data_IF_203830211021
#
_entry.id   IF_203830211021
#
_cell.length_a   1.000
_cell.length_b   1.000
_cell.length_c   1.000
_cell.angle_alpha   90.00
_cell.angle_beta   90.00
_cell.angle_gamma   90.00
#
_symmetry.space_group_name_H-M   'P 1'
#
loop_
_entity.id
_entity.type
_entity.pdbx_description
1 polymer ?
#
# COMPACT_ATOMS: atom_id res chain seq x y z
N UNK A 1 -3.49 5.88 -21.52
CA UNK A 1 -2.27 6.19 -20.81
C UNK A 1 -0.45 6.09 -22.04
N UNK A 2 0.47 6.49 -21.89
CA UNK A 2 1.55 6.55 -22.90
C UNK A 2 1.66 5.21 -21.93
N UNK A 3 2.26 4.37 -22.76
CA UNK A 3 3.17 2.82 -22.17
C UNK A 3 4.44 3.28 -21.90
N UNK A 4 5.05 3.19 -20.53
CA UNK A 4 6.15 3.19 -20.45
C UNK A 4 7.21 2.41 -21.03
N UNK A 5 8.43 2.65 -21.35
CA UNK A 5 9.49 1.95 -21.80
C UNK A 5 10.20 1.50 -20.90
N UNK A 6 10.48 0.11 -21.16
CA UNK A 6 11.61 -0.84 -20.40
C UNK A 6 12.36 0.27 -19.54
N UNK A 7 13.20 0.94 -20.31
CA UNK A 7 13.91 1.82 -19.62
C UNK A 7 13.18 2.72 -18.03
N UNK A 8 12.72 3.09 -18.94
CA UNK A 8 11.54 4.14 -18.13
C UNK A 8 11.43 2.95 -16.50
N UNK A 9 10.55 2.17 -16.95
CA UNK A 9 10.42 1.20 -15.54
C UNK A 9 11.41 0.61 -15.29
N UNK A 10 13.00 0.43 -15.24
CA UNK A 10 13.60 0.59 -14.89
C UNK A 10 14.09 1.24 -13.99
N UNK A 11 13.92 2.65 -14.33
CA UNK A 11 13.96 3.85 -13.53
C UNK A 11 12.61 3.74 -12.36
N UNK A 12 11.67 3.54 -12.63
CA UNK A 12 10.70 3.32 -11.79
C UNK A 12 11.08 2.57 -10.49
N UNK A 13 11.15 1.45 -11.34
CA UNK A 13 11.86 0.22 -9.63
C UNK A 13 12.72 0.76 -8.99
N UNK A 14 13.63 1.85 -9.64
CA UNK A 14 14.96 1.79 -8.71
C UNK A 14 14.32 3.08 -7.45
N UNK A 15 13.71 4.13 -8.08
CA UNK A 15 12.86 4.80 -7.29
C UNK A 15 11.87 4.41 -5.79
N UNK A 16 11.61 3.30 -6.59
CA UNK A 16 10.42 2.50 -5.94
C UNK A 16 10.94 1.47 -4.43
N UNK A 17 12.22 1.63 -4.88
CA UNK A 17 13.34 0.51 -4.18
C UNK A 17 13.89 1.61 -2.87
N UNK A 18 14.19 2.55 -3.79
CA UNK A 18 14.80 3.87 -2.91
C UNK A 18 14.07 4.56 -1.96
N UNK A 19 12.91 4.70 -2.01
CA UNK A 19 11.54 5.16 -1.09
C UNK A 19 11.38 4.34 -0.09
N UNK A 20 11.18 2.54 -0.45
CA UNK A 20 11.38 1.76 0.33
C UNK A 20 12.14 1.91 1.66
N UNK A 21 13.41 1.96 1.01
CA UNK A 21 14.64 2.06 1.64
C UNK A 21 14.59 2.78 2.51
N UNK A 22 14.01 4.30 2.35
CA UNK A 22 14.00 5.28 3.26
C UNK A 22 12.68 5.08 4.70
N UNK A 23 12.35 3.83 4.19
CA UNK A 23 10.94 3.64 4.97
C UNK A 23 9.48 4.62 4.77
N UNK A 24 9.66 5.13 3.96
CA UNK A 24 8.46 5.61 3.38
C UNK A 24 7.21 4.98 3.44
N UNK A 25 7.11 3.81 2.89
CA UNK A 25 6.05 2.94 3.09
C UNK A 25 6.17 1.63 2.33
N UNK A 26 5.51 0.72 1.88
CA UNK A 26 5.03 -0.38 1.90
C UNK A 26 5.86 -0.39 0.52
N UNK A 27 6.01 -1.33 -0.24
CA UNK A 27 6.37 -1.73 -1.75
C UNK A 27 5.32 -1.19 -2.47
N UNK A 28 4.07 -2.33 -1.91
CA UNK A 28 2.80 -1.95 -2.82
C UNK A 28 2.35 -0.78 -3.12
N UNK A 29 2.15 0.34 -1.88
CA UNK A 29 1.87 1.84 -1.96
C UNK A 29 2.33 2.25 -2.08
N UNK A 30 4.01 2.31 -2.15
CA UNK A 30 4.73 2.65 -3.27
C UNK A 30 4.52 3.10 -4.40
N UNK A 31 4.24 1.52 -5.22
CA UNK A 31 3.79 1.19 -6.66
C UNK A 31 2.77 2.20 -7.07
N UNK A 32 1.24 1.64 -6.07
CA UNK A 32 0.15 2.44 -6.10
C UNK A 32 -0.11 3.93 -6.36
N UNK A 33 1.19 4.40 -5.67
CA UNK A 33 1.06 5.98 -5.64
C UNK A 33 1.26 6.16 -7.42
N UNK A 34 1.95 5.25 -8.48
CA UNK A 34 1.99 5.78 -9.72
C UNK A 34 1.38 5.88 -10.51
N UNK A 35 0.87 5.85 -11.35
CA UNK A 35 -0.50 6.44 -12.39
C UNK A 35 0.25 5.46 -13.72
N UNK A 36 -0.58 4.21 -13.37
CA UNK A 36 0.69 2.64 -13.79
C UNK A 36 -0.41 1.90 -14.36
N UNK A 37 -0.82 1.46 -16.02
CA UNK A 37 -1.70 -0.09 -15.83
C UNK A 37 -0.89 -0.96 -15.48
N UNK A 38 -2.01 -1.94 -15.60
CA UNK A 38 -1.90 -2.87 -15.10
C UNK A 38 -0.72 -4.10 -15.51
N UNK A 39 -0.41 -4.04 -16.63
CA UNK A 39 0.93 -4.98 -17.43
C UNK A 39 2.18 -3.92 -16.78
N UNK A 40 2.10 -2.57 -16.41
CA UNK A 40 3.20 -1.78 -16.17
C UNK A 40 3.59 -2.23 -14.85
N UNK A 41 2.42 -2.41 -14.13
CA UNK A 41 2.25 -2.98 -12.28
C UNK A 41 3.21 -4.34 -12.12
N UNK A 42 2.40 -5.13 -13.25
CA UNK A 42 3.39 -6.50 -13.31
C UNK A 42 4.65 -6.53 -13.58
N UNK A 43 5.35 -5.70 -14.40
CA UNK A 43 6.64 -5.76 -15.06
C UNK A 43 7.23 -4.89 -14.07
N UNK A 44 7.06 -3.48 -13.69
CA UNK A 44 7.69 -3.35 -12.46
C UNK A 44 7.57 -4.42 -10.71
N UNK A 45 6.87 -4.61 -10.77
CA UNK A 45 6.96 -5.80 -9.31
C UNK A 45 8.16 -6.75 -9.51
N UNK A 46 8.33 -7.23 -10.89
CA UNK A 46 8.92 -8.05 -10.86
C UNK A 46 10.83 -8.11 -11.50
N UNK A 47 10.46 -6.60 -11.72
CA UNK A 47 11.88 -5.64 -11.70
C UNK A 47 12.44 -5.57 -10.13
N UNK A 48 11.09 -5.23 -9.80
CA UNK A 48 11.76 -4.94 -8.12
C UNK A 48 12.28 -6.30 -7.38
N UNK A 49 11.23 -7.25 -7.77
CA UNK A 49 11.70 -8.80 -6.99
C UNK A 49 12.57 -9.27 -7.64
N UNK A 50 12.91 -9.19 -8.65
CA UNK A 50 14.47 -9.57 -9.25
C UNK A 50 15.39 -9.04 -8.61
N UNK A 51 16.05 -7.27 -8.22
CA UNK A 51 16.34 -6.93 -7.78
C UNK A 51 16.55 -7.09 -6.08
N UNK A 52 15.56 -7.37 -5.36
CA UNK A 52 15.21 -7.59 -3.86
C UNK A 52 14.35 -8.53 -3.42
N UNK A 53 14.69 -9.67 -3.69
CA UNK A 53 14.13 -10.91 -3.46
C UNK A 53 13.93 -11.37 -2.21
N UNK A 54 14.25 -10.23 -1.03
CA UNK A 54 14.19 -10.28 0.24
C UNK A 54 13.02 -9.72 0.28
N UNK A 55 11.74 -9.03 -0.63
CA UNK A 55 10.79 -8.63 -0.54
C UNK A 55 9.73 -9.53 -1.06
N UNK A 56 10.00 -10.94 -0.95
CA UNK A 56 9.25 -11.87 -1.57
C UNK A 56 7.57 -11.82 -1.03
N UNK A 57 6.75 -11.64 -1.58
CA UNK A 57 5.19 -11.72 -1.11
C UNK A 57 4.83 -12.94 -0.11
N UNK A 58 5.64 -13.00 1.07
CA UNK A 58 5.23 -14.30 1.99
C UNK A 58 5.89 -13.58 2.99
N UNK A 59 5.29 -12.84 4.06
CA UNK A 59 5.22 -12.25 5.17
C UNK A 59 5.36 -10.75 5.44
N UNK A 60 4.68 -9.79 4.91
CA UNK A 60 4.28 -8.84 5.45
C UNK A 60 2.69 -8.98 5.68
N UNK A 61 2.91 -10.41 6.74
CA UNK A 61 1.40 -10.06 7.83
C UNK A 61 2.35 -9.61 9.15
N UNK A 62 2.30 -8.20 9.65
CA UNK A 62 2.73 -7.77 10.89
C UNK A 62 3.51 -7.14 10.43
N UNK A 63 3.87 -5.92 9.67
CA UNK A 63 4.17 -4.72 10.72
C UNK A 63 3.53 -3.56 10.14
N UNK A 64 2.56 -3.06 9.27
CA UNK A 64 1.89 -1.85 8.95
C UNK A 64 0.68 -2.13 8.79
N UNK A 65 -0.05 -3.03 10.06
CA UNK A 65 -1.81 -2.79 9.72
C UNK A 65 -2.12 -1.55 10.57
N UNK A 66 -2.40 -0.58 9.08
CA UNK A 66 -3.71 0.27 9.40
C UNK A 66 -4.62 -0.57 9.13
N UNK A 67 -5.20 -1.84 10.09
CA UNK A 67 -6.49 -1.71 10.19
C UNK A 67 -6.58 -1.03 11.56
N UNK A 68 -6.75 0.14 11.02
CA UNK A 68 -7.96 0.74 12.34
C UNK A 68 -8.60 -0.17 12.85
N UNK A 69 -8.63 -1.21 13.55
CA UNK A 69 -9.46 -2.25 14.19
C UNK A 69 -9.95 -1.81 14.99
N UNK A 70 -11.41 -2.19 14.98
CA UNK A 70 -12.74 -2.21 16.10
C UNK A 70 -12.66 -1.44 16.95
N UNK A 71 -11.49 -0.09 17.29
CA UNK A 71 -11.86 0.88 18.26
C UNK A 71 -12.47 2.06 17.93
N UNK A 72 -12.91 2.10 16.77
CA UNK A 72 -13.85 2.99 16.23
C UNK A 72 -15.07 2.78 16.01
N UNK A 73 -15.49 1.51 16.09
CA UNK A 73 -16.96 0.94 16.08
C UNK A 73 -17.34 0.86 17.91
N UNK A 74 -16.36 0.75 18.32
CA UNK A 74 -16.88 0.57 20.23
C UNK A 74 -17.20 2.18 20.27
N UNK A 75 -16.65 2.67 19.94
CA UNK A 75 -16.58 4.47 20.14
C UNK A 75 -18.04 4.83 19.47
N UNK A 76 -18.52 4.32 18.09
CA UNK A 76 -19.32 5.08 17.52
C UNK A 76 -20.46 4.18 18.26
N UNK A 77 -20.56 3.10 18.78
CA UNK A 77 -21.82 2.20 19.54
C UNK A 77 -21.61 2.86 21.00
N UNK A 78 -20.89 3.60 21.70
CA UNK A 78 -20.57 4.66 22.79
C UNK A 78 -21.43 5.60 22.43
N UNK A 79 -20.80 6.78 21.50
CA UNK A 79 -21.67 8.15 21.57
C UNK A 79 -22.93 7.40 20.96
N UNK A 80 -23.66 6.77 20.14
CA UNK A 80 -25.25 6.63 19.68
C UNK A 80 -25.79 6.06 20.96
N UNK A 81 -24.85 5.21 21.62
CA UNK A 81 -25.76 5.20 22.93
C UNK A 81 -26.21 6.42 24.36
N UNK A 82 -24.98 7.52 24.24
CA UNK A 82 -25.61 8.54 25.02
C UNK A 82 -26.42 8.99 24.70
N UNK A 83 -26.46 9.43 23.07
CA UNK A 83 -27.25 10.80 22.60
C UNK A 83 -28.91 10.04 22.28
N UNK A 84 -28.45 8.87 22.10
CA UNK A 84 -30.00 8.10 21.37
C UNK A 84 -30.70 7.89 22.80
N UNK A 85 -31.16 8.84 23.32
CA UNK A 85 -32.67 8.93 24.02
C UNK A 85 -33.50 10.40 23.65
N UNK A 86 -35.10 10.37 23.39
CA UNK A 86 -35.99 9.94 23.22
C UNK A 86 -36.78 10.40 22.11
N UNK A 87 -37.81 9.57 21.69
CA UNK A 87 -38.67 9.63 21.06
C UNK A 87 -39.91 9.06 21.87
N UNK A 88 -40.69 9.51 22.44
CA UNK A 88 -41.72 9.16 22.78
C UNK A 88 -42.84 10.01 22.10
#
# INVERSE_FOLDING_TARGET
MAALTEAQLRICAHACITRYDRGEDAIATIIGSYVLDEQQRDKLMEIILSKRSDLVPGNVEDSSSLVVSNKQEETVKWYSSIFRKKTV
#
